data_IF_270637935594
#
_entry.id   IF_270637935594
#
_cell.length_a   1.000
_cell.length_b   1.000
_cell.length_c   1.000
_cell.angle_alpha   90.00
_cell.angle_beta   90.00
_cell.angle_gamma   90.00
#
_symmetry.space_group_name_H-M   'P 1'
#
loop_
_entity.id
_entity.type
_entity.pdbx_description
1 polymer ?
#
# COMPACT_ATOMS: atom_id res chain seq x y z
N UNK A 1 -72.37 -22.82 43.47
CA UNK A 1 -71.38 -22.87 42.34
C UNK A 1 -70.55 -21.62 41.77
N UNK A 2 -69.38 -21.16 42.21
CA UNK A 2 -68.79 -19.85 42.23
C UNK A 2 -67.60 -20.29 41.73
N UNK A 3 -67.25 -20.43 40.67
CA UNK A 3 -65.97 -20.41 39.49
C UNK A 3 -65.17 -19.30 40.25
N UNK A 4 -63.80 -19.88 40.39
CA UNK A 4 -62.49 -19.30 41.02
C UNK A 4 -61.70 -18.82 39.92
N UNK A 5 -62.26 -17.45 38.79
CA UNK A 5 -61.55 -17.22 37.41
C UNK A 5 -59.25 -17.04 38.20
N UNK A 6 -58.64 -18.02 37.70
CA UNK A 6 -57.19 -17.84 38.25
C UNK A 6 -56.65 -16.86 36.99
N UNK A 7 -56.60 -16.37 37.37
CA UNK A 7 -55.86 -15.35 36.39
C UNK A 7 -53.90 -15.54 36.38
N UNK A 8 -53.59 -15.98 35.65
CA UNK A 8 -52.10 -16.43 35.24
C UNK A 8 -51.55 -15.03 35.07
N UNK A 9 -50.73 -14.85 36.15
CA UNK A 9 -49.90 -13.68 35.81
C UNK A 9 -48.58 -13.93 34.63
N UNK A 10 -48.61 -13.25 33.30
CA UNK A 10 -47.94 -13.24 33.00
C UNK A 10 -46.35 -12.38 33.01
N UNK A 11 -45.72 -13.14 33.82
CA UNK A 11 -44.18 -12.31 34.42
C UNK A 11 -43.39 -11.77 32.77
N UNK A 12 -43.55 -10.62 32.44
CA UNK A 12 -42.81 -10.04 31.73
C UNK A 12 -41.44 -9.88 32.19
N UNK A 13 -40.60 -11.17 31.38
CA UNK A 13 -39.52 -11.20 31.59
C UNK A 13 -38.94 -9.86 30.59
N UNK A 14 -37.93 -8.92 31.12
CA UNK A 14 -37.09 -7.58 30.05
C UNK A 14 -36.81 -8.34 28.88
N UNK A 15 -36.93 -8.28 27.80
CA UNK A 15 -36.11 -8.44 26.49
C UNK A 15 -35.02 -8.25 26.02
N UNK A 16 -33.91 -9.47 25.73
CA UNK A 16 -32.89 -9.72 26.19
C UNK A 16 -32.27 -8.32 24.80
N UNK A 17 -31.87 -7.00 25.74
CA UNK A 17 -30.87 -5.92 24.72
C UNK A 17 -30.22 -6.98 23.59
N UNK A 18 -31.06 -5.69 22.31
CA UNK A 18 -30.37 -6.59 21.04
C UNK A 18 -28.79 -6.53 21.14
N UNK A 19 -28.04 -6.95 20.38
CA UNK A 19 -26.51 -6.84 19.90
C UNK A 19 -26.37 -5.71 19.76
N UNK A 20 -25.41 -4.82 19.82
CA UNK A 20 -25.12 -3.88 19.25
C UNK A 20 -24.93 -3.92 17.64
N UNK A 21 -25.50 -3.38 16.57
CA UNK A 21 -25.64 -3.71 15.45
C UNK A 21 -24.61 -3.84 14.95
N UNK A 22 -24.20 -4.75 13.68
CA UNK A 22 -23.06 -5.37 13.35
C UNK A 22 -22.60 -4.22 12.53
N UNK A 23 -22.95 -3.08 11.68
CA UNK A 23 -22.64 -2.17 11.41
C UNK A 23 -21.47 -1.31 12.13
N UNK A 24 -21.51 -1.54 13.55
CA UNK A 24 -20.58 -0.89 14.34
C UNK A 24 -19.32 -1.77 14.19
N UNK A 25 -19.35 -2.82 13.97
CA UNK A 25 -18.21 -3.50 14.07
C UNK A 25 -17.23 -3.69 12.88
N UNK A 26 -18.39 -3.50 11.87
CA UNK A 26 -17.90 -3.47 10.34
C UNK A 26 -16.61 -1.84 9.90
N UNK A 27 -17.86 -0.50 11.01
CA UNK A 27 -17.10 0.63 10.67
C UNK A 27 -15.87 0.48 11.42
N UNK A 28 -15.73 -0.17 12.40
CA UNK A 28 -14.44 -0.06 13.41
C UNK A 28 -13.56 -0.44 12.78
N UNK A 29 -13.68 -1.78 12.36
CA UNK A 29 -12.25 -2.55 11.22
C UNK A 29 -12.14 -1.67 10.08
N UNK A 30 -12.57 -0.99 9.17
CA UNK A 30 -12.61 -0.16 8.19
C UNK A 30 -11.83 1.04 8.33
N UNK A 31 -12.34 1.83 9.98
CA UNK A 31 -11.83 3.17 10.36
C UNK A 31 -10.34 2.43 10.37
N UNK A 32 -9.89 1.33 11.23
CA UNK A 32 -8.80 0.67 12.17
C UNK A 32 -8.35 0.87 10.78
N UNK A 33 -8.42 -0.43 10.20
CA UNK A 33 -7.45 -0.11 8.51
C UNK A 33 -6.90 0.76 7.93
N UNK A 34 -8.19 1.71 7.59
CA UNK A 34 -8.17 3.06 6.98
C UNK A 34 -6.91 4.27 7.93
N UNK A 35 -6.64 3.83 9.19
CA UNK A 35 -5.90 4.79 10.01
C UNK A 35 -4.42 4.01 9.66
N UNK A 36 -4.31 2.55 9.85
CA UNK A 36 -3.52 1.38 9.31
C UNK A 36 -2.59 2.20 8.34
N UNK A 37 -3.51 2.36 7.52
CA UNK A 37 -2.66 2.44 6.16
C UNK A 37 -2.16 3.76 5.93
N UNK A 38 -3.31 4.79 6.23
CA UNK A 38 -2.86 6.16 6.39
C UNK A 38 -1.68 6.48 7.66
N UNK A 39 -1.37 6.19 8.44
CA UNK A 39 0.45 6.61 9.17
C UNK A 39 0.95 5.59 8.57
N UNK A 40 0.85 4.21 8.27
CA UNK A 40 2.12 3.26 7.72
C UNK A 40 2.32 4.37 5.75
N UNK A 41 1.43 5.00 4.99
CA UNK A 41 2.04 6.08 4.06
C UNK A 41 2.71 6.75 4.46
N UNK A 42 2.31 7.83 5.51
CA UNK A 42 2.89 8.82 6.46
C UNK A 42 4.58 8.23 6.74
N UNK A 43 4.99 7.19 7.09
CA UNK A 43 6.06 6.40 7.65
C UNK A 43 6.95 5.93 6.49
N UNK A 44 6.35 5.53 5.25
CA UNK A 44 7.20 5.42 4.11
C UNK A 44 7.23 6.65 3.78
N UNK A 45 6.64 7.68 3.91
CA UNK A 45 7.26 8.88 3.18
C UNK A 45 8.76 9.22 3.46
N UNK A 46 9.33 8.82 4.81
CA UNK A 46 10.36 8.38 5.54
C UNK A 46 11.38 7.55 5.20
N UNK A 47 10.73 6.24 5.64
CA UNK A 47 11.67 4.89 5.19
C UNK A 47 11.79 4.56 3.48
N UNK A 48 10.81 5.06 2.66
CA UNK A 48 11.14 4.69 1.29
C UNK A 48 9.68 3.81 0.72
N UNK A 49 9.43 4.92 -0.05
CA UNK A 49 8.26 4.30 -0.96
C UNK A 49 7.58 3.09 -0.74
N UNK A 50 8.58 2.39 -1.61
CA UNK A 50 8.59 0.73 -1.54
C UNK A 50 8.33 -0.04 -0.07
N UNK A 51 8.35 0.59 0.73
CA UNK A 51 7.90 0.21 2.40
C UNK A 51 6.42 0.52 2.17
N UNK A 52 5.54 1.10 1.61
CA UNK A 52 4.32 1.34 1.78
C UNK A 52 3.51 0.16 1.96
N UNK A 53 2.61 -0.16 3.05
CA UNK A 53 2.06 -1.54 3.41
C UNK A 53 0.97 -1.81 2.10
N UNK A 54 0.52 -1.43 1.55
CA UNK A 54 -0.08 -1.10 0.54
C UNK A 54 0.98 -1.29 -1.09
N UNK A 55 1.73 -1.34 -1.06
CA UNK A 55 2.33 -0.96 -1.95
C UNK A 55 3.65 -3.02 -1.96
N UNK A 56 3.93 -2.91 -0.86
CA UNK A 56 5.08 -4.33 -0.41
C UNK A 56 3.73 -5.15 -0.61
N UNK A 57 2.75 -5.65 -0.24
CA UNK A 57 1.41 -6.61 0.18
C UNK A 57 1.29 -6.47 -1.47
N UNK A 58 0.63 -5.46 -2.00
CA UNK A 58 0.16 -5.66 -3.33
C UNK A 58 1.27 -5.70 -4.44
N UNK A 59 2.81 -5.91 -4.50
CA UNK A 59 3.57 -6.30 -5.40
C UNK A 59 3.87 -8.20 -4.95
N UNK A 60 3.45 -8.26 -3.65
CA UNK A 60 3.71 -9.97 -3.23
C UNK A 60 2.67 -10.23 -4.00
N UNK A 61 1.36 -9.88 -3.76
CA UNK A 61 -0.01 -10.35 -4.38
C UNK A 61 0.29 -10.90 -5.85
N UNK A 62 0.73 -9.49 -6.62
CA UNK A 62 1.18 -9.96 -8.36
C UNK A 62 2.21 -10.78 -8.65
N UNK A 63 3.57 -11.00 -7.39
CA UNK A 63 4.07 -12.06 -7.85
C UNK A 63 3.73 -13.13 -7.85
N UNK A 64 3.12 -13.42 -6.74
CA UNK A 64 2.61 -14.72 -6.57
C UNK A 64 1.29 -15.22 -7.30
N UNK A 65 0.41 -14.20 -8.23
CA UNK A 65 -0.34 -14.67 -8.71
C UNK A 65 0.01 -15.62 -10.29
N UNK A 66 -1.02 -16.31 -10.33
CA UNK A 66 -0.94 -16.92 -11.47
C UNK A 66 -0.70 -16.48 -13.04
N UNK A 67 -0.21 -17.19 -13.87
CA UNK A 67 0.14 -16.83 -15.29
C UNK A 67 -0.96 -16.32 -15.58
N UNK A 68 -2.48 -17.48 -15.87
CA UNK A 68 -3.74 -17.12 -16.04
C UNK A 68 -4.56 -16.21 -15.63
N UNK A 69 -4.14 -15.79 -14.27
CA UNK A 69 -4.74 -14.65 -13.88
C UNK A 69 -4.48 -13.11 -14.47
N UNK A 70 -2.90 -13.43 -14.77
CA UNK A 70 -2.69 -12.22 -14.81
C UNK A 70 -2.82 -11.76 -16.33
N UNK A 71 -2.94 -12.53 -16.66
CA UNK A 71 -2.87 -12.66 -18.17
C UNK A 71 -5.34 -12.42 -18.83
N UNK A 72 -5.66 -12.92 -17.95
CA UNK A 72 -7.23 -12.85 -17.97
C UNK A 72 -7.09 -10.92 -17.32
N UNK A 73 -5.92 -10.44 -16.32
CA UNK A 73 -6.72 -9.14 -16.11
C UNK A 73 -5.97 -8.40 -17.47
N UNK A 74 -4.96 -8.77 -17.68
CA UNK A 74 -5.33 -7.74 -19.03
C UNK A 74 -5.95 -8.03 -20.21
N UNK A 75 -6.24 -9.26 -20.23
CA UNK A 75 -7.23 -9.41 -21.05
C UNK A 75 -8.46 -8.44 -21.54
N UNK A 76 -8.94 -8.39 -19.87
CA UNK A 76 -10.15 -8.00 -19.33
C UNK A 76 -10.00 -6.76 -19.32
N UNK A 77 -9.27 -6.03 -18.83
CA UNK A 77 -9.20 -4.61 -18.14
C UNK A 77 -8.10 -3.28 -18.66
N UNK A 78 -7.43 -4.62 -19.90
CA UNK A 78 -6.79 -3.67 -20.72
C UNK A 78 -5.69 -2.73 -19.71
N UNK A 79 -5.57 -1.23 -20.15
CA UNK A 79 -4.97 0.01 -19.67
C UNK A 79 -5.48 0.48 -18.67
N UNK A 80 -6.67 -0.04 -17.99
CA UNK A 80 -7.12 0.14 -16.07
C UNK A 80 -6.44 -1.20 -15.45
N UNK A 81 -6.18 -2.42 -15.90
CA UNK A 81 -5.40 -3.74 -15.15
C UNK A 81 -5.00 -3.25 -14.02
N UNK A 82 -4.01 -2.46 -13.51
CA UNK A 82 -3.74 -2.02 -12.36
C UNK A 82 -4.22 -0.94 -11.63
N UNK A 83 -5.48 -0.35 -11.76
CA UNK A 83 -6.78 0.08 -11.61
C UNK A 83 -7.45 -0.63 -10.86
N UNK A 84 -8.12 -1.88 -11.62
CA UNK A 84 -9.10 -3.20 -11.35
C UNK A 84 -8.13 -3.80 -10.62
N UNK A 85 -6.76 -4.20 -10.36
CA UNK A 85 -6.42 -4.82 -9.34
C UNK A 85 -6.01 -3.92 -8.17
N UNK A 86 -5.40 -2.89 -7.93
CA UNK A 86 -5.62 -1.82 -6.77
C UNK A 86 -6.92 -1.82 -6.15
N UNK A 87 -8.14 -1.49 -7.09
CA UNK A 87 -9.83 -1.52 -6.41
C UNK A 87 -9.59 -3.20 -6.10
N UNK A 88 -9.46 -4.14 -6.39
CA UNK A 88 -9.59 -5.51 -5.88
C UNK A 88 -8.87 -5.81 -4.60
N UNK A 89 -8.02 -5.40 -4.21
CA UNK A 89 -6.54 -5.15 -3.05
C UNK A 89 -7.76 -4.70 -2.34
N UNK A 90 -7.99 -3.50 -2.35
CA UNK A 90 -8.23 -2.58 -1.62
C UNK A 90 -10.35 -2.96 -0.49
N UNK A 91 -11.08 -3.54 -1.61
CA UNK A 91 -12.27 -4.39 -1.36
C UNK A 91 -11.94 -5.10 -0.33
N UNK A 92 -11.37 -6.19 -1.30
CA UNK A 92 -10.94 -7.39 -0.18
C UNK A 92 -10.33 -7.45 1.32
N UNK A 93 -9.54 -6.22 1.45
CA UNK A 93 -8.89 -5.49 2.48
C UNK A 93 -9.86 -4.56 3.13
N UNK A 94 -11.11 -4.36 2.59
CA UNK A 94 -12.34 -3.79 3.16
C UNK A 94 -13.64 -4.92 3.97
N UNK A 95 -13.12 -5.91 3.19
CA UNK A 95 -14.26 -6.73 3.75
C UNK A 95 -13.48 -7.62 5.18
N UNK A 96 -12.42 -7.73 4.61
CA UNK A 96 -11.53 -8.80 5.97
C UNK A 96 -11.73 -7.42 6.91
N UNK A 97 -11.36 -6.44 6.87
CA UNK A 97 -11.38 -4.93 7.70
C UNK A 97 -12.18 -5.11 8.64
N UNK A 98 -13.88 -5.14 8.12
CA UNK A 98 -15.13 -5.20 8.15
C UNK A 98 -15.22 -6.15 9.71
N UNK A 99 -14.84 -7.65 8.95
CA UNK A 99 -15.01 -8.75 9.48
C UNK A 99 -14.15 -8.81 10.93
N UNK A 100 -12.97 -8.98 11.08
CA UNK A 100 -12.30 -8.42 12.03
C UNK A 100 -12.45 -7.17 13.39
N UNK A 101 -13.18 -6.18 12.34
CA UNK A 101 -13.77 -5.20 13.34
C UNK A 101 -15.36 -6.05 14.11
N UNK A 102 -15.89 -6.79 13.60
CA UNK A 102 -16.96 -7.03 14.00
C UNK A 102 -16.55 -8.58 14.97
N UNK A 103 -15.12 -8.95 14.58
CA UNK A 103 -15.19 -10.16 15.68
C UNK A 103 -14.55 -9.13 17.09
N UNK A 104 -13.63 -7.83 17.12
CA UNK A 104 -13.28 -7.27 17.64
C UNK A 104 -14.61 -6.69 18.58
N UNK A 105 -15.50 -6.23 17.92
CA UNK A 105 -16.54 -5.93 18.75
C UNK A 105 -17.11 -7.00 20.10
N UNK A 106 -17.31 -8.27 19.56
CA UNK A 106 -17.90 -9.86 20.19
C UNK A 106 -16.52 -9.64 21.10
N UNK A 107 -15.06 -10.20 21.00
CA UNK A 107 -14.10 -10.40 22.04
C UNK A 107 -12.60 -9.58 21.53
N UNK A 108 -12.31 -8.39 21.96
CA UNK A 108 -11.26 -7.65 21.57
C UNK A 108 -9.53 -8.21 21.32
N UNK A 109 -10.32 -9.37 21.52
CA UNK A 109 -8.55 -10.19 21.72
C UNK A 109 -8.23 -11.14 19.76
N UNK A 110 -10.20 -11.27 19.47
CA UNK A 110 -9.90 -11.85 18.04
C UNK A 110 -9.45 -10.70 17.16
N UNK A 111 -10.17 -9.43 17.07
CA UNK A 111 -9.54 -8.56 16.69
C UNK A 111 -8.48 -8.19 16.55
N UNK A 112 -7.20 -8.25 17.64
CA UNK A 112 -6.24 -7.91 18.07
C UNK A 112 -4.99 -9.10 17.36
N UNK A 113 -5.73 -10.30 17.62
CA UNK A 113 -4.94 -11.28 16.54
C UNK A 113 -5.32 -11.06 14.87
N UNK A 114 -6.34 -11.03 14.77
CA UNK A 114 -6.48 -10.07 13.31
C UNK A 114 -5.71 -9.54 12.49
N UNK A 115 -5.58 -8.31 13.40
CA UNK A 115 -4.40 -7.20 13.20
C UNK A 115 -3.24 -7.74 13.49
N UNK A 116 -2.85 -8.58 14.54
CA UNK A 116 -1.42 -9.08 14.77
C UNK A 116 -0.99 -9.69 13.22
N UNK A 117 -1.84 -10.77 12.59
CA UNK A 117 -1.69 -11.76 11.58
C UNK A 117 -1.27 -10.86 10.50
N UNK A 118 -2.26 -10.04 9.85
CA UNK A 118 -2.22 -8.57 8.88
C UNK A 118 -1.04 -8.18 8.91
N UNK A 119 -0.80 -7.99 10.24
CA UNK A 119 0.66 -6.84 10.37
C UNK A 119 1.59 -7.89 10.06
N UNK A 120 1.48 -9.03 10.50
CA UNK A 120 2.80 -10.37 9.88
C UNK A 120 3.18 -10.16 8.59
N UNK A 121 2.16 -10.76 8.21
CA UNK A 121 2.10 -10.63 6.29
C UNK A 121 2.46 -9.21 5.80
N UNK A 122 2.00 -7.75 6.22
CA UNK A 122 3.04 -6.46 5.84
C UNK A 122 4.02 -7.10 5.84
N UNK A 123 4.27 -6.78 7.49
CA UNK A 123 6.14 -6.99 8.20
C UNK A 123 7.14 -8.30 6.75
N UNK A 124 6.70 -9.44 6.72
CA UNK A 124 6.70 -10.23 5.44
C UNK A 124 7.02 -9.51 4.24
N UNK A 125 5.87 -9.30 3.75
CA UNK A 125 6.18 -8.56 2.42
C UNK A 125 6.89 -7.30 1.97
N UNK A 126 6.95 -6.52 3.33
CA UNK A 126 7.94 -5.48 3.48
C UNK A 126 9.64 -6.29 3.03
N UNK A 127 9.84 -6.74 4.49
CA UNK A 127 11.13 -7.75 4.35
C UNK A 127 11.45 -8.40 3.31
N UNK A 128 10.77 -8.60 2.40
CA UNK A 128 11.18 -9.51 1.28
C UNK A 128 11.50 -8.93 0.06
N UNK A 129 11.15 -7.40 -0.03
CA UNK A 129 11.65 -7.02 -1.23
C UNK A 129 12.82 -6.83 -1.06
N UNK A 130 13.13 -6.99 -2.81
CA UNK A 130 14.60 -6.97 -3.52
C UNK A 130 15.67 -5.66 -2.74
N UNK A 131 15.02 -4.32 -2.40
CA UNK A 131 15.88 -3.37 -2.06
C UNK A 131 15.51 -3.34 -0.56
N UNK A 132 15.17 -4.07 0.11
CA UNK A 132 14.59 -4.24 1.79
C UNK A 132 15.58 -3.75 2.61
N UNK A 133 15.57 -2.85 3.22
CA UNK A 133 16.13 -2.35 4.66
C UNK A 133 15.47 -3.01 5.88
N UNK A 134 16.78 -2.77 6.73
CA UNK A 134 15.73 -2.94 8.21
C UNK A 134 14.72 -2.14 8.91
N UNK A 135 14.61 -0.46 8.01
CA UNK A 135 13.52 0.37 7.96
C UNK A 135 12.21 0.09 7.51
N UNK A 136 12.17 -1.00 6.63
CA UNK A 136 10.84 -1.09 5.46
C UNK A 136 9.67 -1.89 6.57
N UNK A 137 9.90 -2.87 7.55
CA UNK A 137 8.82 -3.05 7.93
C UNK A 137 8.47 -1.95 8.96
N UNK A 138 8.65 -1.02 9.15
CA UNK A 138 8.42 -0.11 10.64
C UNK A 138 7.22 0.53 9.97
N UNK A 139 6.33 1.16 8.56
CA UNK A 139 5.10 1.53 8.36
C UNK A 139 4.31 0.64 8.64
N UNK A 140 4.66 -0.53 8.40
CA UNK A 140 3.64 -1.87 8.88
C UNK A 140 3.25 -1.72 10.07
N UNK A 141 4.20 -1.86 11.07
CA UNK A 141 4.58 -2.06 12.70
C UNK A 141 3.38 -0.94 13.18
N UNK A 142 4.08 0.36 12.73
CA UNK A 142 3.44 1.73 12.92
C UNK A 142 1.78 1.72 12.97
N UNK A 143 1.14 1.37 11.90
CA UNK A 143 -0.11 1.10 11.17
C UNK A 143 -0.64 -0.08 11.67
N UNK A 144 -0.23 -1.13 12.60
CA UNK A 144 -0.44 -2.36 13.34
C UNK A 144 -1.06 -1.80 14.49
N UNK A 145 0.10 -0.81 14.90
CA UNK A 145 -0.35 -0.59 16.62
C UNK A 145 -1.36 0.92 16.39
N UNK A 146 -1.19 1.52 15.65
CA UNK A 146 -2.53 2.35 15.59
C UNK A 146 -4.25 1.78 15.09
N UNK A 147 -4.31 0.57 14.66
CA UNK A 147 -5.00 0.06 14.15
C UNK A 147 -5.48 -0.49 15.56
N UNK A 148 -4.87 -1.17 16.22
CA UNK A 148 -5.07 -1.72 17.51
C UNK A 148 -5.13 -1.02 18.76
N UNK A 149 -4.94 0.02 18.31
CA UNK A 149 -4.94 1.11 19.46
C UNK A 149 -6.50 1.88 19.17
N UNK A 150 -6.99 2.20 18.01
CA UNK A 150 -8.34 2.95 17.55
C UNK A 150 -9.46 1.49 17.90
N UNK A 151 -9.10 0.80 17.46
CA UNK A 151 -9.92 -0.33 17.81
C UNK A 151 -10.01 -0.61 19.15
N UNK A 152 -8.84 -0.65 20.35
CA UNK A 152 -9.61 -0.69 21.71
C UNK A 152 -10.24 0.25 21.86
N UNK A 153 -10.17 1.86 21.57
CA UNK A 153 -10.69 3.32 21.98
C UNK A 153 -12.29 3.11 21.42
N UNK A 154 -12.34 2.47 20.09
CA UNK A 154 -14.12 2.24 19.71
C UNK A 154 -14.50 1.20 20.60
N UNK A 155 -13.89 0.40 21.21
CA UNK A 155 -14.82 -0.66 21.84
C UNK A 155 -14.95 0.11 23.15
N UNK A 156 -13.93 1.03 23.55
CA UNK A 156 -14.45 1.61 25.01
C UNK A 156 -15.29 2.43 24.97
N UNK A 157 -16.06 3.51 23.72
CA UNK A 157 -16.98 4.42 23.71
C UNK A 157 -18.65 3.62 23.40
N UNK A 158 -18.63 1.96 23.29
CA UNK A 158 -19.98 1.73 23.51
C UNK A 158 -20.19 0.72 24.90
N UNK A 159 -21.58 1.19 25.20
CA UNK A 159 -21.57 1.18 26.40
C UNK A 159 -21.86 -0.67 26.65
N UNK A 160 -21.08 -0.69 27.60
CA UNK A 160 -20.78 -2.13 28.24
C UNK A 160 -22.22 -2.62 28.69
N UNK A 161 -22.76 -3.70 28.59
CA UNK A 161 -23.56 -4.23 29.24
C UNK A 161 -23.39 -4.27 30.87
N UNK A 162 -24.02 -2.95 31.51
CA UNK A 162 -24.72 -3.21 32.60
C UNK A 162 -25.05 -4.46 32.90
N UNK A 163 -24.52 -5.67 33.67
CA UNK A 163 -25.16 -6.89 34.18
C UNK A 163 -25.52 -6.45 35.63
N UNK A 164 -26.67 -6.34 35.62
CA UNK A 164 -27.56 -5.82 36.63
C UNK A 164 -27.42 -7.19 37.37
N UNK A 165 -26.66 -7.32 38.72
CA UNK A 165 -26.04 -8.88 39.22
C UNK A 165 -27.57 -8.96 40.21
N UNK A 166 -27.97 -10.67 39.88
CA UNK A 166 -29.60 -10.93 40.50
C UNK A 166 -29.26 -10.33 42.17
N UNK A 167 -28.25 -10.32 42.37
CA UNK A 167 -28.00 -9.89 44.01
C UNK A 167 -28.90 -8.41 44.46
N UNK A 168 -28.91 -7.82 43.64
CA UNK A 168 -29.42 -6.52 44.16
C UNK A 168 -31.11 -6.22 43.85
N UNK A 169 -31.43 -7.59 43.73
CA UNK A 169 -32.98 -7.43 43.67
C UNK A 169 -33.28 -8.80 44.97
N UNK A 170 -32.35 -8.67 45.52
CA UNK A 170 -32.46 -9.57 46.62
C UNK A 170 -32.66 -8.86 48.19
N UNK A 171 -31.95 -7.90 48.38
CA UNK A 171 -31.91 -6.72 49.54
C UNK A 171 -33.62 -5.46 49.51
N UNK A 172 -34.42 -6.01 49.00
CA UNK A 172 -35.81 -5.13 48.85
C UNK A 172 -36.71 -6.10 49.57
N UNK A 173 -36.73 -7.40 50.09
CA UNK A 173 -37.27 -8.30 50.80
C UNK A 173 -36.75 -8.17 52.31
N UNK A 174 -36.80 -7.41 52.98
CA UNK A 174 -36.92 -7.49 54.30
C UNK A 174 -38.48 -8.21 55.03
N UNK A 175 -37.59 -8.83 56.26
CA UNK A 175 -38.85 -9.46 56.55
C UNK A 175 -39.85 -9.00 57.36
N UNK A 176 -41.27 -9.16 56.85
CA UNK A 176 -42.72 -9.00 58.09
C UNK A 176 -42.66 -9.31 59.20
N UNK A 177 -42.40 -8.24 60.42
CA UNK A 177 -42.50 -8.26 61.68
C UNK A 177 -43.89 -7.78 61.50
N UNK A 178 -44.56 -8.57 61.97
CA UNK A 178 -45.99 -8.75 62.62
C UNK A 178 -46.20 -7.10 64.13
N UNK A 179 -46.76 -6.22 64.09
CA UNK A 179 -47.22 -5.83 64.92
C UNK A 179 -48.48 -4.99 64.89
N UNK A 180 -49.31 -5.56 65.75
CA UNK A 180 -50.72 -4.94 65.80
C UNK A 180 -51.11 -3.66 66.16
N UNK A 181 -51.77 -3.03 65.83
CA UNK A 181 -52.92 -2.26 66.53
C UNK A 181 -52.87 -0.90 67.05
N UNK A 182 -53.39 0.18 66.71
CA UNK A 182 -54.13 1.21 67.27
C UNK A 182 -53.51 2.57 66.87
N UNK A 183 -54.27 2.55 65.72
CA UNK A 183 -55.41 4.77 65.19
C UNK A 183 -54.44 5.43 66.04
N UNK A 184 -53.95 6.12 64.86
CA UNK A 184 -54.91 8.27 64.57
C UNK A 184 -54.66 8.86 63.49
N UNK A 185 -55.47 9.00 62.65
CA UNK A 185 -55.03 9.46 61.32
C UNK A 185 -54.50 11.14 61.13
N UNK A 186 -53.21 11.34 60.79
CA UNK A 186 -52.49 12.32 60.47
C UNK A 186 -52.32 12.38 58.89
N UNK A 187 -52.76 12.49 57.77
CA UNK A 187 -52.42 12.64 56.49
C UNK A 187 -50.83 12.71 56.00
N UNK A 188 -49.96 12.29 56.02
CA UNK A 188 -48.58 12.44 55.89
C UNK A 188 -48.30 12.45 54.26
N UNK A 189 -47.94 13.75 54.19
CA UNK A 189 -48.09 14.17 52.33
C UNK A 189 -46.67 13.42 52.00
N UNK A 190 -47.49 13.05 50.52
CA UNK A 190 -46.64 11.78 49.88
C UNK A 190 -45.06 11.50 49.75
N UNK A 191 -44.28 11.15 49.83
CA UNK A 191 -43.19 11.10 49.25
C UNK A 191 -42.88 10.34 47.70
N UNK A 192 -43.11 11.35 46.68
CA UNK A 192 -42.89 11.07 45.38
C UNK A 192 -41.89 9.48 45.04
N UNK A 193 -42.32 8.52 45.05
CA UNK A 193 -41.51 7.71 44.15
C UNK A 193 -40.71 8.32 43.23
N UNK A 194 -39.15 7.95 43.13
CA UNK A 194 -38.63 8.60 41.81
C UNK A 194 -39.30 7.86 40.65
N UNK A 195 -39.24 8.62 39.80
CA UNK A 195 -40.21 8.26 38.45
C UNK A 195 -39.20 7.56 37.50
N UNK A 196 -39.54 5.97 36.75
CA UNK A 196 -38.99 5.40 36.59
C UNK A 196 -38.05 6.17 35.05
N UNK A 197 -38.68 7.56 34.50
CA UNK A 197 -38.59 7.85 33.47
C UNK A 197 -37.39 9.16 33.90
N UNK A 198 -36.86 9.22 34.69
CA UNK A 198 -35.57 10.24 35.13
C UNK A 198 -34.41 8.84 35.38
N UNK A 199 -34.79 7.76 35.36
CA UNK A 199 -33.92 6.87 35.22
C UNK A 199 -33.10 6.31 33.73
N UNK A 200 -34.71 6.42 33.31
CA UNK A 200 -34.25 6.12 31.57
C UNK A 200 -33.68 7.06 30.59
N UNK A 201 -34.15 8.60 31.33
CA UNK A 201 -33.70 9.63 30.46
C UNK A 201 -31.83 9.66 30.71
N UNK A 202 -31.61 9.33 31.86
CA UNK A 202 -29.66 9.58 31.88
C UNK A 202 -29.86 8.09 31.47
N UNK A 203 -30.01 7.13 31.29
CA UNK A 203 -29.19 5.85 30.60
C UNK A 203 -29.91 6.28 28.89
N UNK A 204 -30.36 6.70 28.84
CA UNK A 204 -30.51 7.21 27.28
C UNK A 204 -29.80 8.51 26.71
N UNK A 205 -29.37 9.39 27.09
CA UNK A 205 -28.32 10.29 27.54
C UNK A 205 -26.64 10.18 27.04
N UNK A 206 -26.39 9.02 27.87
CA UNK A 206 -25.71 8.22 28.40
C UNK A 206 -24.88 7.33 26.88
N UNK A 207 -26.23 6.60 26.32
CA UNK A 207 -26.32 6.26 24.78
C UNK A 207 -25.93 6.93 23.53
N UNK A 208 -26.17 8.22 23.71
CA UNK A 208 -25.98 8.76 22.38
C UNK A 208 -24.68 9.32 22.48
N UNK A 209 -24.48 9.83 23.86
CA UNK A 209 -23.15 10.65 23.75
C UNK A 209 -22.08 9.22 23.29
N UNK A 210 -22.23 7.96 23.83
CA UNK A 210 -21.13 7.15 23.24
C UNK A 210 -21.15 6.65 22.02
N UNK A 211 -22.48 6.82 21.12
CA UNK A 211 -22.55 6.71 19.70
C UNK A 211 -22.04 7.94 19.02
N UNK A 212 -21.96 8.85 19.51
CA UNK A 212 -21.44 10.04 18.83
C UNK A 212 -20.21 10.28 19.01
N UNK A 213 -19.47 10.20 20.09
CA UNK A 213 -17.92 9.79 20.24
C UNK A 213 -17.27 8.65 19.42
N UNK A 214 -18.37 7.80 18.99
CA UNK A 214 -17.65 6.40 18.25
C UNK A 214 -18.15 6.31 17.18
N UNK A 215 -19.02 7.48 16.06
CA UNK A 215 -18.81 7.78 14.85
C UNK A 215 -18.12 8.84 14.63
N UNK A 216 -17.78 9.96 15.54
CA UNK A 216 -16.98 11.05 15.42
C UNK A 216 -15.52 10.34 14.91
N UNK A 217 -14.93 9.42 16.17
CA UNK A 217 -13.74 8.79 15.88
C UNK A 217 -13.31 7.90 14.60
N UNK A 218 -14.60 7.42 14.33
CA UNK A 218 -14.55 6.60 13.22
C UNK A 218 -14.38 7.28 11.80
N UNK A 219 -15.30 8.03 11.69
CA UNK A 219 -15.18 8.92 10.71
C UNK A 219 -14.31 9.87 10.61
N UNK A 220 -13.45 10.12 11.66
CA UNK A 220 -12.17 11.21 12.07
C UNK A 220 -10.99 10.45 11.09
N UNK A 221 -11.07 9.00 11.88
CA UNK A 221 -10.08 7.91 11.57
C UNK A 221 -9.86 7.82 9.66
N UNK A 222 -11.06 8.10 9.38
CA UNK A 222 -11.27 7.69 7.75
C UNK A 222 -10.74 8.85 7.14
N UNK A 223 -10.98 10.65 7.67
CA UNK A 223 -11.04 11.08 7.13
C UNK A 223 -9.09 12.02 7.27
N UNK A 224 -8.87 11.40 8.25
CA UNK A 224 -7.57 11.54 8.28
C UNK A 224 -6.94 10.55 7.21
N UNK A 225 -6.89 9.43 7.54
CA UNK A 225 -6.55 8.48 6.14
C UNK A 225 -6.58 8.67 5.10
N UNK A 226 -8.05 9.36 4.23
CA UNK A 226 -8.04 10.35 3.23
C UNK A 226 -7.01 11.54 3.04
N UNK A 227 -6.80 12.05 4.09
CA UNK A 227 -5.51 13.04 3.60
C UNK A 227 -4.12 12.34 4.01
N UNK A 228 -3.71 11.40 4.94
CA UNK A 228 -2.13 11.17 4.87
C UNK A 228 -2.06 10.17 4.00
N UNK A 229 -2.67 9.07 3.30
CA UNK A 229 -2.36 8.28 2.21
C UNK A 229 -1.78 9.25 0.95
N UNK A 230 -2.30 10.32 0.44
CA UNK A 230 -1.68 10.96 -0.70
C UNK A 230 -1.41 11.98 -0.20
N UNK A 231 -1.13 12.13 0.95
CA UNK A 231 0.06 13.14 1.51
C UNK A 231 1.28 12.90 1.43
N UNK A 232 1.16 11.47 2.09
CA UNK A 232 2.68 10.75 2.42
C UNK A 232 3.23 9.93 1.15
N UNK A 233 2.13 9.93 0.16
CA UNK A 233 2.74 9.68 -1.24
C UNK A 233 3.83 10.94 -2.36
N UNK A 234 2.92 11.76 -2.07
CA UNK A 234 3.36 13.18 -2.40
C UNK A 234 4.77 13.61 -1.71
N UNK A 235 4.57 13.45 -0.39
CA UNK A 235 6.12 13.83 0.36
C UNK A 235 6.78 12.87 -0.12
N UNK A 236 7.16 11.89 -0.63
CA UNK A 236 7.90 10.99 -0.96
C UNK A 236 8.27 11.30 -2.62
N UNK A 237 6.97 11.59 -3.23
CA UNK A 237 7.30 12.18 -4.80
C UNK A 237 8.10 13.16 -5.17
N UNK A 238 7.88 14.09 -4.21
CA UNK A 238 8.66 15.61 -3.91
C UNK A 238 10.29 15.41 -3.54
N UNK A 239 10.50 14.57 -2.56
CA UNK A 239 11.48 14.20 -2.35
C UNK A 239 12.59 13.34 -3.50
N UNK A 240 12.05 12.52 -4.20
CA UNK A 240 12.55 12.23 -4.94
C UNK A 240 12.81 12.80 -6.31
N UNK A 241 11.84 13.66 -6.65
CA UNK A 241 11.80 14.80 -7.62
C UNK A 241 12.79 15.63 -7.60
N UNK A 242 13.06 16.21 -6.00
CA UNK A 242 14.09 17.17 -5.79
C UNK A 242 15.52 16.57 -5.97
N UNK A 243 15.65 15.62 -5.40
CA UNK A 243 16.83 14.75 -5.31
C UNK A 243 16.89 14.23 -6.96
N UNK A 244 16.00 14.08 -7.59
CA UNK A 244 16.69 13.89 -9.15
C UNK A 244 16.94 15.61 -9.55
N UNK A 245 16.51 16.25 -10.04
CA UNK A 245 16.83 17.73 -10.12
C UNK A 245 17.97 17.95 -9.21
N UNK A 246 18.39 17.57 -8.67
CA UNK A 246 19.84 17.78 -7.98
C UNK A 246 20.94 17.02 -8.52
N UNK A 247 20.79 15.91 -9.83
CA UNK A 247 21.57 15.44 -10.42
C UNK A 247 21.76 16.38 -11.00
N UNK A 248 22.97 16.20 -11.24
CA UNK A 248 24.13 16.70 -12.32
C UNK A 248 24.48 15.64 -13.33
N UNK A 249 24.38 15.32 -14.75
CA UNK A 249 25.04 14.23 -15.54
C UNK A 249 26.17 14.50 -15.91
N UNK A 250 27.25 13.84 -16.05
CA UNK A 250 28.49 13.48 -16.42
C UNK A 250 28.69 14.42 -18.20
N UNK A 251 29.40 14.33 -18.83
CA UNK A 251 29.20 14.69 -19.75
C UNK A 251 30.28 13.86 -20.41
N UNK A 252 29.72 13.33 -21.42
CA UNK A 252 30.02 11.80 -22.47
C UNK A 252 31.38 12.05 -22.91
N UNK A 253 32.01 11.30 -22.66
CA UNK A 253 33.46 10.92 -23.00
C UNK A 253 33.37 10.33 -24.89
N UNK A 254 32.00 10.32 -24.93
CA UNK A 254 31.50 10.21 -26.49
C UNK A 254 30.28 10.14 -26.90
N UNK A 255 30.25 11.68 -27.15
CA UNK A 255 28.76 11.76 -27.51
C UNK A 255 28.56 11.66 -28.45
N UNK A 256 26.91 11.61 -28.97
CA UNK A 256 25.82 11.60 -29.52
C UNK A 256 26.13 12.57 -31.05
N UNK A 257 26.43 11.60 -32.31
CA UNK A 257 26.65 12.33 -33.23
C UNK A 257 25.23 13.50 -33.74
N UNK A 258 25.80 14.63 -33.72
CA UNK A 258 24.82 15.75 -34.11
C UNK A 258 23.30 14.98 -35.27
N UNK A 259 22.56 15.26 -34.93
CA UNK A 259 21.73 14.94 -35.78
C UNK A 259 21.26 16.28 -37.23
N UNK A 260 20.90 15.23 -38.05
CA UNK A 260 20.77 15.99 -39.03
C UNK A 260 19.51 16.90 -39.51
N UNK A 261 19.77 18.19 -40.19
CA UNK A 261 18.84 19.21 -39.70
C UNK A 261 17.26 19.14 -40.38
N UNK A 262 17.25 17.97 -41.19
CA UNK A 262 15.99 17.59 -41.35
C UNK A 262 15.53 15.88 -41.49
N UNK A 263 16.51 15.83 -39.80
CA UNK A 263 16.06 14.25 -39.51
C UNK A 263 14.81 13.76 -39.02
N UNK A 264 13.76 14.92 -39.14
CA UNK A 264 12.21 14.98 -38.55
C UNK A 264 11.36 15.31 -40.10
N UNK A 265 10.99 14.25 -40.43
CA UNK A 265 10.43 14.24 -41.97
C UNK A 265 9.04 15.65 -42.06
N UNK A 266 8.50 15.55 -41.12
CA UNK A 266 7.39 17.07 -40.82
C UNK A 266 6.04 16.65 -41.82
N UNK A 267 5.79 15.71 -41.45
CA UNK A 267 4.50 14.80 -42.33
C UNK A 267 3.61 14.92 -41.05
N UNK A 268 2.16 15.85 -41.23
CA UNK A 268 1.26 15.18 -40.00
C UNK A 268 1.10 13.97 -39.84
N UNK A 269 0.86 13.28 -38.50
CA UNK A 269 0.94 12.07 -37.80
C UNK A 269 1.95 10.97 -37.79
N UNK A 270 3.44 11.93 -38.14
CA UNK A 270 4.64 10.80 -38.13
C UNK A 270 5.23 11.76 -37.15
N UNK A 271 5.66 10.60 -35.54
CA UNK A 271 6.00 11.16 -34.90
C UNK A 271 7.52 11.57 -34.96
N UNK A 272 8.33 13.02 -34.25
CA UNK A 272 9.38 13.54 -34.59
C UNK A 272 10.47 12.18 -34.23
N UNK A 273 11.32 12.40 -34.93
CA UNK A 273 13.02 11.31 -34.52
C UNK A 273 12.88 11.17 -33.11
N UNK A 274 13.35 12.07 -32.37
CA UNK A 274 13.21 11.86 -31.02
C UNK A 274 11.96 12.28 -30.34
N UNK A 275 11.47 11.35 -29.78
CA UNK A 275 10.61 11.01 -28.95
C UNK A 275 10.57 12.01 -27.82
N UNK A 276 9.51 13.19 -27.43
CA UNK A 276 10.30 13.54 -25.74
C UNK A 276 9.82 12.83 -24.73
N UNK A 277 10.06 13.36 -23.29
CA UNK A 277 10.33 12.45 -22.22
C UNK A 277 8.96 11.79 -21.82
N UNK A 278 7.77 13.13 -21.97
CA UNK A 278 6.53 13.31 -21.88
C UNK A 278 5.96 12.52 -22.41
N UNK A 279 6.05 12.70 -23.75
CA UNK A 279 5.50 11.42 -24.74
C UNK A 279 6.14 9.72 -24.90
N UNK A 280 6.93 9.90 -24.61
CA UNK A 280 8.08 8.36 -24.69
C UNK A 280 7.18 7.28 -24.19
N UNK A 281 6.45 6.06 -25.00
CA UNK A 281 5.81 5.11 -23.97
C UNK A 281 6.26 4.63 -22.87
N UNK A 282 5.04 4.22 -21.89
CA UNK A 282 5.41 3.80 -20.51
C UNK A 282 4.81 2.24 -20.63
N UNK A 283 5.43 0.98 -20.66
CA UNK A 283 5.07 -0.41 -20.56
C UNK A 283 6.04 -0.69 -19.05
N UNK A 284 5.55 -1.51 -18.16
CA UNK A 284 5.73 -1.73 -17.08
C UNK A 284 4.85 -2.56 -16.36
N UNK A 285 5.55 -3.23 -14.80
CA UNK A 285 4.93 -4.82 -14.38
C UNK A 285 4.15 -3.51 -12.83
N UNK A 286 5.39 -2.35 -12.86
CA UNK A 286 4.87 -2.27 -11.21
C UNK A 286 3.47 -1.57 -10.84
N UNK A 287 2.63 -2.05 -10.16
CA UNK A 287 1.65 -1.44 -9.04
C UNK A 287 1.73 0.21 -9.37
N UNK A 288 2.93 0.33 -8.74
CA UNK A 288 2.59 1.55 -8.78
C UNK A 288 4.63 2.35 -8.92
N UNK A 289 4.59 3.85 -9.93
CA UNK A 289 5.47 3.85 -10.42
C UNK A 289 6.64 3.73 -9.14
N UNK A 290 7.78 2.91 -9.39
CA UNK A 290 9.07 2.91 -8.40
C UNK A 290 9.53 4.24 -8.05
N UNK A 291 9.85 4.46 -7.40
CA UNK A 291 10.49 5.88 -6.74
C UNK A 291 12.00 5.76 -5.16
N UNK A 292 12.71 5.94 -6.09
CA UNK A 292 14.18 5.56 -5.29
C UNK A 292 15.34 6.91 -5.37
N UNK A 293 15.75 7.22 -4.34
CA UNK A 293 16.43 8.85 -4.05
C UNK A 293 17.94 7.80 -4.69
N UNK A 294 18.61 8.79 -5.00
CA UNK A 294 20.41 8.12 -6.29
C UNK A 294 20.88 7.81 -4.98
N UNK A 295 21.04 8.64 -3.57
CA UNK A 295 22.08 7.81 -2.43
C UNK A 295 21.45 6.52 -2.00
N UNK A 296 20.31 6.11 -2.32
CA UNK A 296 19.90 4.74 -1.88
C UNK A 296 19.91 3.76 -2.81
N UNK A 297 20.24 3.94 -3.94
CA UNK A 297 20.36 3.11 -5.39
C UNK A 297 21.84 2.46 -5.33
N UNK A 298 21.32 1.23 -5.05
CA UNK A 298 22.91 0.38 -5.65
C UNK A 298 22.20 -0.87 -6.72
N UNK A 299 23.73 -0.84 -7.53
CA UNK A 299 23.54 -1.89 -8.54
C UNK A 299 24.38 -3.08 -8.31
N UNK A 300 24.14 -4.77 -7.80
CA UNK A 300 25.12 -5.37 -7.52
C UNK A 300 24.59 -6.28 -8.65
N UNK A 301 26.44 -6.53 -9.27
CA UNK A 301 26.56 -7.55 -10.20
C UNK A 301 27.25 -9.13 -9.47
N UNK A 302 26.53 -9.89 -9.63
CA UNK A 302 27.09 -11.10 -9.47
C UNK A 302 26.63 -12.41 -9.89
N UNK A 303 26.48 -13.74 -9.48
CA UNK A 303 26.28 -15.13 -9.99
C UNK A 303 27.82 -15.73 -10.37
N UNK A 304 27.61 -16.25 -11.69
CA UNK A 304 28.33 -16.38 -12.63
C UNK A 304 29.42 -15.89 -13.50
N UNK A 305 30.06 -14.79 -12.41
CA UNK A 305 31.20 -14.26 -12.61
C UNK A 305 32.13 -14.44 -11.67
N UNK A 306 33.55 -13.87 -12.07
CA UNK A 306 34.88 -14.36 -11.29
C UNK A 306 35.00 -13.14 -9.86
N UNK A 307 34.22 -12.00 -10.52
CA UNK A 307 34.38 -10.93 -10.28
C UNK A 307 33.14 -10.16 -9.43
N UNK A 308 32.89 -10.58 -8.39
CA UNK A 308 31.32 -9.42 -8.16
C UNK A 308 31.42 -8.59 -8.14
N UNK A 309 30.20 -7.88 -8.16
CA UNK A 309 30.85 -5.53 -8.42
C UNK A 309 29.55 -5.22 -7.63
N UNK A 310 29.62 -4.19 -6.61
CA UNK A 310 28.62 -3.49 -5.97
C UNK A 310 29.20 -2.00 -6.36
N UNK A 311 28.09 -1.00 -7.03
CA UNK A 311 28.07 0.30 -7.79
C UNK A 311 27.23 1.02 -6.62
N UNK A 312 27.45 2.24 -6.05
CA UNK A 312 26.90 3.28 -5.66
C UNK A 312 26.31 3.57 -7.10
N UNK A 313 25.20 4.77 -6.80
CA UNK A 313 25.27 5.87 -8.39
C UNK A 313 26.21 6.82 -8.41
N UNK A 314 26.67 7.50 -7.00
CA UNK A 314 27.93 8.03 -7.51
C UNK A 314 29.42 7.47 -8.19
N UNK A 315 29.40 5.83 -7.31
CA UNK A 315 30.36 5.30 -8.53
C UNK A 315 30.17 5.36 -9.90
N UNK A 316 29.04 4.92 -10.31
CA UNK A 316 28.15 4.68 -11.50
C UNK A 316 28.23 5.49 -12.12
N UNK A 317 27.32 6.72 -11.81
CA UNK A 317 28.60 8.72 -12.71
C UNK A 317 29.87 9.09 -12.74
N UNK A 318 30.96 8.28 -12.07
CA UNK A 318 32.41 8.69 -11.83
C UNK A 318 32.71 7.64 -13.29
N UNK A 319 32.02 6.94 -13.98
CA UNK A 319 32.75 5.92 -15.03
C UNK A 319 32.17 6.66 -16.39
N UNK A 320 33.23 6.25 -17.77
CA UNK A 320 33.06 6.98 -18.67
C UNK A 320 31.65 6.47 -19.08
N UNK A 321 31.30 7.49 -19.82
CA UNK A 321 29.49 7.15 -20.50
C UNK A 321 29.52 7.77 -21.73
N UNK A 322 28.88 6.53 -21.94
CA UNK A 322 28.32 7.44 -23.85
C UNK A 322 27.33 7.53 -24.09
N UNK A 323 26.88 8.50 -24.85
CA UNK A 323 25.63 8.90 -25.63
C UNK A 323 25.24 8.36 -26.30
N UNK A 324 23.87 7.97 -26.69
CA UNK A 324 23.76 7.28 -28.17
C UNK A 324 21.77 7.36 -28.44
N UNK A 325 21.76 7.94 -29.60
CA UNK A 325 20.34 7.76 -30.00
C UNK A 325 20.43 6.09 -30.32
N UNK A 326 19.39 5.73 -29.23
CA UNK A 326 18.56 4.66 -29.51
C UNK A 326 16.89 3.91 -29.68
N UNK A 327 16.47 3.81 -30.24
CA UNK A 327 15.33 3.09 -30.56
C UNK A 327 14.41 2.12 -29.27
N UNK A 328 13.73 1.99 -29.06
CA UNK A 328 13.07 1.03 -27.72
C UNK A 328 11.65 0.71 -28.01
N UNK A 329 11.06 -0.80 -28.47
CA UNK A 329 9.78 -0.70 -28.60
C UNK A 329 9.90 -1.89 -28.01
N UNK A 330 8.12 -2.28 -27.62
CA UNK A 330 7.46 -2.95 -27.03
C UNK A 330 7.07 -4.36 -27.81
N UNK A 331 7.28 -5.54 -27.30
CA UNK A 331 6.68 -6.55 -28.16
C UNK A 331 5.43 -6.57 -28.61
N UNK A 332 4.65 -6.06 -27.80
CA UNK A 332 3.24 -5.43 -28.46
C UNK A 332 3.03 -4.50 -28.92
N UNK A 333 3.89 -3.79 -29.57
CA UNK A 333 3.65 -2.72 -30.93
C UNK A 333 3.14 -3.17 -31.68
N UNK A 334 2.12 -2.46 -32.00
CA UNK A 334 1.46 -3.19 -33.59
C UNK A 334 2.43 -1.74 -34.99
N UNK A 335 2.15 -2.56 -35.67
CA UNK A 335 2.26 -1.54 -36.74
C UNK A 335 1.78 -0.37 -36.97
N UNK A 336 2.36 0.68 -36.86
CA UNK A 336 1.72 2.27 -36.99
C UNK A 336 1.78 2.81 -34.89
N UNK A 337 1.44 1.66 -34.19
CA UNK A 337 1.15 1.99 -32.81
C UNK A 337 2.02 2.56 -32.35
N UNK A 338 1.94 3.07 -30.93
CA UNK A 338 2.62 4.36 -29.95
C UNK A 338 3.33 3.75 -28.96
N UNK A 339 3.69 2.64 -29.19
CA UNK A 339 3.97 1.68 -28.28
C UNK A 339 6.05 1.30 -28.25
N UNK A 340 6.29 2.43 -29.28
CA UNK A 340 7.88 2.70 -29.73
C UNK A 340 8.07 4.14 -29.73
N UNK A 341 9.62 4.17 -29.19
CA UNK A 341 10.02 5.72 -29.38
C UNK A 341 11.76 5.55 -29.22
N UNK A 342 11.50 6.67 -29.55
CA UNK A 342 13.29 6.92 -30.17
C UNK A 342 14.23 8.04 -29.00
N UNK A 343 15.31 7.86 -28.24
CA UNK A 343 15.56 9.18 -27.59
C UNK A 343 17.13 8.92 -27.88
N UNK A 344 18.20 9.97 -26.89
CA UNK A 344 19.20 10.10 -26.20
C UNK A 344 19.47 9.77 -25.27
N UNK A 345 20.03 8.51 -25.28
CA UNK A 345 20.67 8.20 -23.97
C UNK A 345 22.03 8.45 -23.62
N UNK A 346 21.95 8.81 -22.40
CA UNK A 346 23.37 9.15 -21.52
C UNK A 346 23.54 7.40 -20.29
N UNK A 347 24.77 7.02 -20.87
CA UNK A 347 25.06 5.63 -19.80
C UNK A 347 26.51 5.28 -19.77
N UNK A 348 26.70 4.21 -18.81
CA UNK A 348 27.99 3.73 -18.99
C UNK A 348 27.45 2.24 -20.09
N UNK A 349 28.80 1.79 -20.76
CA UNK A 349 28.60 0.64 -21.53
C UNK A 349 28.13 -0.49 -20.61
N UNK A 350 27.22 -1.78 -21.18
CA UNK A 350 27.05 -2.71 -20.32
C UNK A 350 28.62 -3.72 -19.84
N UNK A 351 28.82 -3.66 -21.66
CA UNK A 351 30.48 -4.31 -22.18
C UNK A 351 31.33 -4.42 -20.65
N UNK A 352 31.31 -3.20 -20.81
CA UNK A 352 32.42 -2.21 -19.54
C UNK A 352 32.48 -3.20 -18.42
N UNK A 353 31.10 -2.97 -17.85
CA UNK A 353 31.08 -3.51 -16.45
C UNK A 353 31.27 -5.26 -16.64
N UNK A 354 30.47 -5.79 -17.72
CA UNK A 354 30.75 -7.22 -17.68
C UNK A 354 32.35 -7.40 -17.93
N UNK A 355 32.99 -7.18 -18.63
CA UNK A 355 34.45 -7.11 -19.10
C UNK A 355 35.37 -7.13 -17.57
N UNK A 356 34.17 -5.81 -16.37
CA UNK A 356 35.50 -6.34 -15.43
C UNK A 356 34.56 -7.05 -14.13
N UNK A 357 33.93 -7.94 -14.61
CA UNK A 357 33.55 -8.55 -13.16
C UNK A 357 33.96 -10.24 -13.89
N UNK A 358 33.87 -10.20 -15.57
CA UNK A 358 34.45 -11.44 -16.17
C UNK A 358 33.44 -12.58 -15.27
N UNK A 359 32.78 -12.82 -16.55
CA UNK A 359 31.44 -14.08 -16.78
C UNK A 359 32.16 -14.95 -17.22
N UNK A 360 31.72 -16.07 -16.56
CA UNK A 360 31.84 -17.24 -16.88
C UNK A 360 31.57 -17.65 -18.29
N UNK A 361 32.32 -18.50 -19.36
CA UNK A 361 31.77 -18.67 -20.71
C UNK A 361 30.72 -19.17 -21.02
N UNK A 362 30.24 -20.27 -19.86
CA UNK A 362 28.75 -20.60 -19.72
C UNK A 362 27.40 -20.19 -19.01
N UNK A 363 28.10 -18.46 -19.07
CA UNK A 363 26.86 -17.67 -18.56
C UNK A 363 26.15 -17.27 -19.76
N UNK A 364 25.39 -17.82 -20.34
CA UNK A 364 24.59 -17.51 -22.09
C UNK A 364 23.68 -16.17 -21.80
N UNK A 365 23.50 -15.81 -20.81
CA UNK A 365 22.23 -15.28 -20.17
C UNK A 365 22.30 -14.28 -18.97
N UNK A 366 22.18 -13.10 -18.91
CA UNK A 366 22.41 -12.21 -18.21
C UNK A 366 20.89 -11.80 -17.49
N UNK A 367 20.41 -11.63 -16.11
CA UNK A 367 19.13 -11.54 -15.55
C UNK A 367 19.27 -10.59 -14.95
N UNK A 368 18.67 -9.04 -15.41
CA UNK A 368 18.14 -8.12 -14.82
C UNK A 368 17.35 -7.89 -13.95
N UNK A 369 17.32 -7.73 -12.59
CA UNK A 369 16.18 -7.36 -11.64
C UNK A 369 16.10 -5.92 -11.69
N UNK A 370 14.52 -5.37 -11.19
CA UNK A 370 14.16 -4.27 -10.84
C UNK A 370 13.90 -3.96 -9.31
N UNK A 371 14.17 -2.63 -8.44
CA UNK A 371 13.32 -2.42 -7.67
C UNK A 371 12.13 -3.14 -7.01
N UNK A 372 11.38 -3.24 -7.71
CA UNK A 372 9.95 -3.79 -7.70
C UNK A 372 10.17 -5.00 -8.18
N UNK A 373 10.49 -6.18 -8.20
CA UNK A 373 10.94 -7.34 -8.88
C UNK A 373 10.94 -7.69 -9.97
N UNK A 374 10.34 -6.87 -10.95
CA UNK A 374 10.60 -7.35 -12.38
C UNK A 374 11.95 -7.91 -12.50
N UNK A 375 11.86 -9.03 -13.46
CA UNK A 375 13.32 -9.43 -14.25
C UNK A 375 13.31 -9.70 -15.46
N UNK A 376 14.38 -9.93 -16.16
CA UNK A 376 14.28 -9.52 -17.71
C UNK A 376 16.12 -10.61 -18.26
N UNK A 377 15.60 -11.53 -18.73
CA UNK A 377 17.10 -12.08 -19.40
C UNK A 377 17.26 -11.46 -20.56
N UNK A 378 18.50 -11.36 -20.93
CA UNK A 378 19.00 -10.92 -21.86
C UNK A 378 20.47 -11.87 -21.81
N UNK A 379 20.17 -12.10 -23.28
CA UNK A 379 21.63 -12.72 -23.95
C UNK A 379 23.29 -12.11 -23.59
N UNK A 380 23.70 -12.80 -23.12
CA UNK A 380 25.17 -12.21 -22.76
C UNK A 380 26.14 -11.89 -23.75
N UNK A 381 25.86 -12.60 -25.05
CA UNK A 381 26.62 -12.24 -26.19
C UNK A 381 25.76 -10.72 -26.73
N UNK A 382 24.54 -10.76 -26.34
CA UNK A 382 24.33 -9.29 -26.93
C UNK A 382 24.35 -8.12 -26.06
N UNK A 383 25.05 -8.64 -25.20
CA UNK A 383 25.53 -7.38 -24.09
C UNK A 383 26.72 -7.02 -24.75
N UNK A 384 27.47 -7.95 -25.12
CA UNK A 384 28.90 -8.02 -25.14
C UNK A 384 29.63 -7.89 -26.80
N UNK A 385 28.89 -7.11 -27.94
CA UNK A 385 28.87 -7.38 -29.66
C UNK A 385 28.91 -6.11 -29.65
N UNK A 386 29.09 -4.92 -28.47
CA UNK A 386 29.12 -3.52 -28.91
C UNK A 386 28.57 -3.10 -29.62
N UNK A 387 27.11 -3.35 -29.57
CA UNK A 387 25.88 -2.44 -29.92
C UNK A 387 25.27 -1.21 -29.07
N UNK A 388 26.41 -0.58 -28.05
CA UNK A 388 26.17 0.13 -27.63
C UNK A 388 25.03 0.08 -26.29
N UNK A 389 25.11 -1.06 -25.77
CA UNK A 389 23.82 -1.80 -24.33
C UNK A 389 24.64 -1.15 -23.44
N UNK A 390 23.50 -0.18 -22.82
CA UNK A 390 23.73 0.63 -21.44
C UNK A 390 23.08 0.52 -20.42
N UNK A 391 23.77 0.84 -19.15
CA UNK A 391 23.05 0.92 -18.16
C UNK A 391 22.79 2.79 -17.97
N UNK A 392 22.01 2.81 -18.87
CA UNK A 392 21.38 4.91 -18.96
C UNK A 392 20.63 5.62 -17.64
N UNK A 393 21.78 6.69 -17.58
CA UNK A 393 21.68 7.47 -16.21
C UNK A 393 20.38 9.14 -17.14
N UNK A 394 20.45 9.22 -18.15
CA UNK A 394 19.92 10.28 -18.68
C UNK A 394 19.37 9.70 -20.41
N UNK A 395 18.35 10.62 -20.05
CA UNK A 395 17.71 10.62 -21.46
C UNK A 395 17.05 12.05 -22.08
N UNK A 396 17.18 12.23 -23.48
CA UNK A 396 17.45 13.41 -24.15
C UNK A 396 18.20 14.85 -22.97
N UNK A 397 18.58 14.67 -22.61
CA UNK A 397 19.91 15.87 -22.15
C UNK A 397 19.77 16.02 -20.64
N UNK A 398 18.36 15.29 -19.69
CA UNK A 398 18.16 15.23 -18.23
C UNK A 398 18.75 13.80 -17.67
N UNK A 399 18.56 13.79 -16.56
CA UNK A 399 18.15 12.87 -15.93
C UNK A 399 16.88 12.38 -15.87
N UNK A 400 17.16 10.59 -15.94
CA UNK A 400 16.17 9.68 -16.17
C UNK A 400 14.52 10.12 -15.82
N UNK A 401 13.41 10.41 -16.45
CA UNK A 401 11.92 10.94 -15.87
C UNK A 401 11.86 9.20 -14.53
N UNK A 402 11.16 9.58 -14.03
CA UNK A 402 10.64 8.37 -13.04
C UNK A 402 10.05 7.15 -13.34
N UNK A 403 9.19 7.43 -14.29
CA UNK A 403 8.42 6.62 -15.03
C UNK A 403 9.05 5.93 -15.90
N UNK A 404 10.26 6.51 -16.33
CA UNK A 404 11.18 5.66 -17.56
C UNK A 404 12.49 5.01 -16.63
N UNK A 405 12.21 4.95 -15.24
CA UNK A 405 13.08 4.22 -14.61
C UNK A 405 14.49 5.35 -13.71
N UNK A 406 14.25 5.84 -13.57
CA UNK A 406 15.11 6.41 -12.39
C UNK A 406 15.72 6.12 -11.05
N UNK A 407 17.02 5.92 -10.57
CA UNK A 407 18.10 6.48 -11.54
C UNK A 407 18.86 5.39 -12.44
N UNK A 408 18.21 4.28 -12.55
CA UNK A 408 19.25 3.28 -13.76
C UNK A 408 18.51 2.94 -14.29
N UNK A 409 18.87 2.70 -15.66
CA UNK A 409 17.83 1.32 -16.73
C UNK A 409 18.43 0.90 -17.66
N UNK A 410 18.24 -0.41 -18.18
CA UNK A 410 18.64 -0.76 -18.96
C UNK A 410 18.63 -0.06 -20.40
N UNK A 411 19.14 -0.33 -21.30
CA UNK A 411 18.80 -0.17 -23.08
C UNK A 411 19.91 -0.56 -23.64
N UNK A 412 19.10 -1.31 -24.47
CA UNK A 412 19.61 -2.47 -25.12
C UNK A 412 19.43 -2.03 -26.76
N UNK A 413 19.92 -1.69 -27.27
CA UNK A 413 19.97 -1.59 -29.20
C UNK A 413 19.58 -2.81 -29.44
N UNK A 414 18.09 -2.74 -30.64
CA UNK A 414 17.93 -4.36 -31.65
C UNK A 414 17.50 -5.23 -30.49
N UNK A 415 16.78 -5.59 -29.97
CA UNK A 415 16.13 -6.06 -28.59
C UNK A 415 14.50 -5.40 -28.21
N UNK A 416 13.91 -6.00 -27.97
CA UNK A 416 12.75 -5.62 -27.49
C UNK A 416 12.15 -5.32 -25.64
N UNK A 417 11.91 -4.36 -25.62
CA UNK A 417 12.35 -3.71 -23.87
C UNK A 417 11.95 -5.20 -23.27
N UNK A 418 11.06 -5.83 -23.11
CA UNK A 418 10.59 -6.92 -21.94
C UNK A 418 12.12 -7.95 -21.68
N UNK A 419 13.06 -7.81 -23.12
CA UNK A 419 13.96 -8.48 -22.29
C UNK A 419 15.52 -7.66 -22.90
N UNK A 420 15.48 -6.73 -22.58
CA UNK A 420 16.29 -5.84 -22.39
C UNK A 420 16.38 -4.43 -21.78
N UNK A 421 14.73 -3.72 -21.53
CA UNK A 421 14.98 -2.75 -21.13
C UNK A 421 14.74 -2.53 -19.72
N UNK A 422 15.12 -3.31 -18.31
CA UNK A 422 14.68 -3.09 -17.17
C UNK A 422 14.79 -2.08 -16.69
N UNK A 423 14.04 -1.31 -15.86
CA UNK A 423 13.49 0.29 -15.35
C UNK A 423 13.89 -0.26 -13.75
N UNK A 424 14.25 1.44 -13.47
CA UNK A 424 14.68 1.19 -11.96
C UNK A 424 15.82 0.01 -11.39
N UNK A 425 16.70 0.01 -12.08
CA UNK A 425 17.93 -1.74 -12.25
C UNK A 425 18.31 -1.83 -11.12
N UNK A 426 18.53 -2.92 -9.81
CA UNK A 426 18.88 -3.01 -9.43
C UNK A 426 20.43 -3.99 -8.69
N UNK A 427 20.45 -5.33 -9.59
CA UNK A 427 20.63 -6.67 -10.16
C UNK A 427 21.41 -6.57 -11.26
N UNK A 428 22.17 -7.15 -11.46
CA UNK A 428 22.63 -8.38 -12.90
C UNK A 428 23.22 -9.38 -12.28
#
# INVERSE_FOLDING_TARGET
MSGIDMQTRKTDRPAPGRPPKQWYGELAGVAATALALGLGELVAAATGGPSAPLVAVGGVAVDAAPTPVKEFAVAVFYTYDKLALQAGIVLVLAVFAAFIGVLAMRRLWYGLAGVAVFGMIGVLASATRPSATWAYPLPTVAGALAAAGLLVLLRRTLPRRATVSAQDLGDATGPDTDVAAQGTHTPVRGVGSPSSDATNSVLDGAGQTGRRRFLALAVGAIGAAAVAVPGGRRLWAQRVAAARAAVVLPSPSSPAAPLPAKVSVGVPGVEPFVTRNADFYRIDTALTVPQMEPKDWRLTIHGRVKRPLTLTYEQLLARPMVERYITLACVSNEVGGELVGNARWLGVPIKDLLDEVEPDDSADQVVSRSVDGYTAGTPTAALRDGRDALLAVGMNGEPLPVEHGFPVRMVVPGLYGYVSATKWLTEL
#
